data_IF_311843861294
#
_entry.id   IF_311843861294
#
_cell.length_a   1.000
_cell.length_b   1.000
_cell.length_c   1.000
_cell.angle_alpha   90.00
_cell.angle_beta   90.00
_cell.angle_gamma   90.00
#
_symmetry.space_group_name_H-M   'P 1'
#
loop_
_entity.id
_entity.type
_entity.pdbx_description
1 polymer ?
#
# COMPACT_ATOMS: atom_id res chain seq x y z
N UNK A 1 -22.74 11.73 -4.50
CA UNK A 1 -21.56 11.98 -2.98
C UNK A 1 -20.69 10.95 -3.59
N UNK A 2 -19.30 11.44 -3.93
CA UNK A 2 -18.69 10.04 -3.64
C UNK A 2 -17.66 10.01 -2.09
N UNK A 3 -18.21 8.97 -1.46
CA UNK A 3 -18.06 8.84 -0.30
C UNK A 3 -16.65 8.02 -0.64
N UNK A 4 -14.92 8.81 0.14
CA UNK A 4 -13.84 8.33 -0.04
C UNK A 4 -13.31 7.56 1.29
N UNK A 5 -12.60 6.63 1.47
CA UNK A 5 -11.79 5.99 3.10
C UNK A 5 -10.59 5.99 2.52
N UNK A 6 -9.65 6.04 3.48
CA UNK A 6 -8.07 5.83 3.28
C UNK A 6 -8.02 4.26 3.45
N UNK A 7 -6.89 4.09 3.37
CA UNK A 7 -6.36 2.29 3.39
C UNK A 7 -5.88 2.41 5.17
N UNK A 8 -5.74 3.48 5.81
CA UNK A 8 -5.70 3.62 6.91
C UNK A 8 -6.82 3.54 8.19
N UNK A 9 -7.82 4.30 7.31
CA UNK A 9 -9.21 4.12 7.97
C UNK A 9 -9.44 3.06 7.59
N UNK A 10 -9.36 2.14 6.71
CA UNK A 10 -10.04 0.60 6.58
C UNK A 10 -9.52 -0.10 7.07
N UNK A 11 -7.95 -0.26 7.60
CA UNK A 11 -7.55 -1.50 8.33
C UNK A 11 -7.66 -0.56 10.02
N UNK A 12 -7.89 0.43 10.51
CA UNK A 12 -8.87 0.88 11.70
C UNK A 12 -9.83 0.62 11.78
N UNK A 13 -11.13 0.49 11.17
CA UNK A 13 -12.48 0.34 11.17
C UNK A 13 -12.60 -1.23 11.03
N UNK A 14 -11.48 -2.30 10.44
CA UNK A 14 -11.40 -3.43 10.34
C UNK A 14 -10.59 -4.10 11.85
N UNK A 15 -10.08 -3.32 11.83
CA UNK A 15 -9.02 -3.73 13.45
C UNK A 15 -7.72 -5.03 13.42
N UNK A 16 -7.40 -5.30 11.63
CA UNK A 16 -6.71 -6.39 11.34
C UNK A 16 -5.84 -6.22 10.12
N UNK A 17 -4.76 -6.70 9.87
CA UNK A 17 -4.52 -6.27 8.76
C UNK A 17 -4.67 -7.25 7.38
N UNK A 18 -4.48 -6.66 6.32
CA UNK A 18 -4.77 -7.36 4.64
C UNK A 18 -4.44 -8.75 4.90
N UNK A 19 -5.29 -9.58 4.40
CA UNK A 19 -5.09 -10.98 3.97
C UNK A 19 -4.01 -10.99 2.44
N UNK A 20 -3.53 -12.19 2.35
CA UNK A 20 -2.50 -11.86 0.91
C UNK A 20 -3.25 -11.90 -0.39
N UNK A 21 -4.62 -12.38 -0.24
CA UNK A 21 -5.43 -11.96 -1.44
C UNK A 21 -5.63 -10.38 -2.08
N UNK A 22 -6.09 -9.87 -0.57
CA UNK A 22 -5.98 -8.18 -0.48
C UNK A 22 -4.77 -7.64 -0.70
N UNK A 23 -3.82 -8.15 -0.45
CA UNK A 23 -2.51 -7.47 -0.97
C UNK A 23 -2.17 -7.55 -2.55
N UNK A 24 -2.38 -9.01 -3.11
CA UNK A 24 -2.48 -8.98 -4.31
C UNK A 24 -3.06 -7.90 -5.50
N UNK A 25 -3.89 -8.12 -5.16
CA UNK A 25 -5.66 -7.39 -5.32
C UNK A 25 -5.08 -5.45 -5.16
N UNK A 26 -5.10 -5.46 -4.76
CA UNK A 26 -4.49 -3.91 -4.13
C UNK A 26 -3.00 -3.16 -4.98
N UNK A 27 -1.97 -3.76 -5.02
CA UNK A 27 -0.49 -3.92 -5.66
C UNK A 27 -1.15 -3.65 -6.97
N UNK A 28 -1.89 -4.15 -7.93
CA UNK A 28 -2.37 -4.82 -9.05
C UNK A 28 -3.23 -2.96 -9.40
N UNK A 29 -4.29 -2.45 -8.27
CA UNK A 29 -5.09 -1.18 -8.50
C UNK A 29 -4.06 -0.43 -8.25
N UNK A 30 -3.31 0.26 -6.78
CA UNK A 30 -1.86 0.69 -7.16
C UNK A 30 -1.25 0.95 -8.13
N UNK A 31 -0.59 0.23 -8.53
CA UNK A 31 0.21 0.22 -9.86
C UNK A 31 -0.45 0.63 -11.14
N UNK A 32 -1.50 0.20 -11.45
CA UNK A 32 -2.39 0.74 -12.43
C UNK A 32 -2.85 2.53 -12.86
N UNK A 33 -3.19 2.99 -11.30
CA UNK A 33 -3.61 4.47 -11.10
C UNK A 33 -2.22 5.14 -11.08
N UNK A 34 -0.88 4.56 -10.49
CA UNK A 34 0.41 5.32 -10.61
C UNK A 34 0.95 5.46 -11.72
N UNK A 35 0.12 5.22 -13.16
CA UNK A 35 0.35 5.08 -14.20
C UNK A 35 0.77 6.74 -14.82
N UNK A 36 1.03 7.13 -16.13
CA UNK A 36 2.41 7.89 -16.78
C UNK A 36 2.02 9.26 -16.04
N UNK A 37 0.88 10.12 -15.50
CA UNK A 37 0.04 11.48 -15.64
C UNK A 37 0.46 11.80 -14.18
N UNK A 38 0.14 11.36 -12.93
CA UNK A 38 -0.17 11.53 -11.87
C UNK A 38 0.70 10.98 -10.49
N UNK A 39 2.24 10.92 -10.45
CA UNK A 39 2.84 10.22 -9.70
C UNK A 39 3.12 11.26 -8.20
N UNK A 40 1.94 10.72 -7.40
CA UNK A 40 2.14 10.98 -5.92
C UNK A 40 3.63 10.46 -5.50
N UNK A 41 4.78 11.28 -5.53
CA UNK A 41 5.55 10.73 -5.07
C UNK A 41 5.90 9.93 -3.58
N UNK A 42 5.09 10.03 -2.62
CA UNK A 42 5.25 8.92 -1.55
C UNK A 42 4.12 8.25 -1.61
N UNK A 43 3.77 6.90 -1.55
CA UNK A 43 2.39 6.78 -1.33
C UNK A 43 3.10 5.82 0.66
N UNK A 44 1.63 6.23 0.84
CA UNK A 44 1.52 5.68 2.00
C UNK A 44 -0.05 5.34 2.70
N UNK A 45 -0.58 4.59 3.67
CA UNK A 45 -1.88 4.03 4.08
C UNK A 45 -2.80 5.03 4.25
N UNK A 46 -2.26 6.00 4.64
CA UNK A 46 -3.32 7.58 4.74
C UNK A 46 -3.17 8.48 3.53
N UNK A 47 -2.21 8.09 2.36
CA UNK A 47 -2.61 8.67 0.95
C UNK A 47 -3.47 7.86 0.45
N UNK A 48 -3.48 6.96 0.44
CA UNK A 48 -4.62 6.34 -0.46
C UNK A 48 -5.90 6.20 0.06
N UNK A 49 -6.38 6.62 -1.53
CA UNK A 49 -8.17 6.74 -1.19
C UNK A 49 -8.49 5.68 -1.75
N UNK A 50 -9.68 4.97 -1.70
CA UNK A 50 -10.75 3.78 -1.43
C UNK A 50 -12.02 4.74 -1.78
N UNK A 51 -12.99 4.31 -3.16
CA UNK A 51 -14.17 4.96 -3.16
C UNK A 51 -15.06 3.67 -3.09
N UNK A 52 -16.39 4.08 -3.03
CA UNK A 52 -17.51 3.00 -3.08
C UNK A 52 -17.74 3.00 -4.32
N UNK A 53 -17.21 3.24 -5.22
CA UNK A 53 -17.74 2.88 -6.89
C UNK A 53 -16.02 1.93 -7.07
N UNK A 54 -15.26 1.27 -6.31
CA UNK A 54 -14.39 0.62 -6.58
C UNK A 54 -12.84 0.93 -7.21
N UNK A 55 -12.67 2.44 -7.14
CA UNK A 55 -11.75 3.18 -7.53
C UNK A 55 -10.50 3.92 -6.61
N UNK A 56 -9.38 4.19 -7.07
CA UNK A 56 -8.18 3.91 -6.19
C UNK A 56 -8.00 5.75 -6.31
N UNK A 57 -7.87 6.82 -5.49
CA UNK A 57 -7.02 8.02 -5.93
C UNK A 57 -6.12 8.53 -4.54
N UNK A 58 -5.52 9.26 -5.08
CA UNK A 58 -3.98 9.47 -4.20
C UNK A 58 -4.32 11.32 -3.93
N UNK A 59 -4.40 11.45 -2.38
CA UNK A 59 -4.11 12.91 -1.70
C UNK A 59 -2.94 13.07 -2.05
N UNK A 60 -3.21 14.31 -2.49
CA UNK A 60 -1.40 15.10 -2.53
C UNK A 60 -0.77 15.10 -1.57
N UNK A 61 0.63 14.41 -1.64
CA UNK A 61 1.22 13.91 0.05
C UNK A 61 2.57 15.41 -0.39
N UNK A 62 1.28 16.62 0.40
CA UNK A 62 2.67 17.86 0.57
C UNK A 62 3.32 17.43 1.83
N UNK A 63 4.66 16.71 1.80
CA UNK A 63 5.74 16.97 2.90
C UNK A 63 5.33 17.03 4.34
N UNK A 64 3.98 15.78 4.33
CA UNK A 64 4.63 15.31 5.98
C UNK A 64 5.62 14.66 6.50
N UNK A 65 5.74 15.23 7.73
CA UNK A 65 7.52 14.82 8.57
C UNK A 65 7.06 13.30 8.69
N UNK A 66 5.95 12.32 8.54
CA UNK A 66 5.91 10.84 9.31
C UNK A 66 5.96 10.19 8.05
N UNK A 67 6.08 10.63 6.90
CA UNK A 67 6.51 9.90 5.67
C UNK A 67 7.74 9.17 5.53
N UNK A 68 8.59 9.13 6.58
CA UNK A 68 9.94 8.59 6.23
C UNK A 68 10.14 7.20 5.86
N UNK A 69 9.64 6.12 6.79
CA UNK A 69 9.22 4.84 6.54
C UNK A 69 8.66 4.50 5.14
N UNK A 70 8.15 4.99 4.35
CA UNK A 70 7.61 5.12 3.05
C UNK A 70 7.95 5.59 1.93
N UNK A 71 9.31 6.66 2.33
CA UNK A 71 10.04 7.14 1.31
C UNK A 71 11.44 6.06 0.88
N UNK A 72 11.25 6.52 -0.85
CA UNK A 72 12.24 6.22 -1.34
C UNK A 72 13.65 6.41 -0.77
N UNK A 73 14.82 5.80 -0.42
CA UNK A 73 16.24 6.04 0.37
C UNK A 73 16.79 7.12 -0.43
N UNK A 74 17.13 7.18 -1.48
CA UNK A 74 17.49 7.98 -2.56
C UNK A 74 16.85 9.55 -2.47
N UNK A 75 15.78 9.42 -2.22
CA UNK A 75 15.16 10.59 -1.50
C UNK A 75 14.86 11.02 -0.79
N UNK A 76 15.30 10.38 0.40
CA UNK A 76 15.64 10.76 1.67
C UNK A 76 17.19 11.42 1.81
N UNK A 77 17.99 10.64 1.20
CA UNK A 77 19.22 10.92 0.81
C UNK A 77 19.74 12.80 0.28
N UNK A 78 18.32 12.88 -0.21
CA UNK A 78 18.63 14.33 -1.40
C UNK A 78 18.51 14.03 -2.91
N UNK A 79 18.48 12.94 -3.37
CA UNK A 79 18.24 12.73 -4.70
C UNK A 79 17.03 12.67 -5.44
N UNK A 80 16.70 13.91 -6.48
CA UNK A 80 15.49 13.93 -7.40
C UNK A 80 15.62 12.67 -8.15
N UNK A 81 14.83 12.26 -8.90
CA UNK A 81 14.23 11.52 -9.95
C UNK A 81 14.81 12.06 -11.48
N UNK A 82 16.25 10.92 -11.48
CA UNK A 82 16.97 11.57 -13.00
C UNK A 82 16.01 11.40 -13.73
N UNK A 83 14.98 10.22 -13.73
CA UNK A 83 14.05 10.21 -15.26
C UNK A 83 13.10 9.36 -14.82
N UNK A 84 12.05 9.06 -16.09
CA UNK A 84 10.90 8.64 -15.53
C UNK A 84 10.86 7.08 -14.56
N UNK A 85 11.48 6.50 -15.01
CA UNK A 85 11.72 4.92 -14.97
C UNK A 85 12.46 4.84 -13.25
N UNK A 86 13.41 6.11 -12.83
CA UNK A 86 13.65 6.18 -11.19
C UNK A 86 12.81 6.80 -10.32
N UNK A 87 11.19 7.94 -11.03
CA UNK A 87 10.18 8.06 -10.64
C UNK A 87 9.30 7.01 -10.25
N UNK A 88 8.89 5.99 -11.61
CA UNK A 88 8.42 4.87 -11.11
C UNK A 88 8.73 3.79 -10.27
N UNK A 89 10.12 3.94 -10.26
CA UNK A 89 10.78 3.19 -8.86
C UNK A 89 10.51 3.33 -7.46
N UNK A 90 10.67 4.58 -7.38
CA UNK A 90 10.24 5.53 -6.29
C UNK A 90 8.53 5.30 -5.65
N UNK A 91 7.75 4.81 -6.64
CA UNK A 91 6.53 5.28 -6.11
C UNK A 91 6.50 3.25 -5.91
N UNK A 92 6.89 2.62 -6.48
CA UNK A 92 7.35 1.11 -6.27
C UNK A 92 7.54 0.91 -4.84
N UNK A 93 8.75 1.58 -4.45
CA UNK A 93 9.14 1.29 -3.09
C UNK A 93 8.12 1.86 -2.55
N UNK A 94 7.50 3.03 -2.52
CA UNK A 94 6.51 3.74 -1.44
C UNK A 94 5.38 2.97 -1.44
N UNK A 95 4.86 2.23 -2.53
CA UNK A 95 3.81 1.35 -2.49
C UNK A 95 4.46 -0.36 -1.92
N UNK A 96 5.28 -0.62 -1.85
CA UNK A 96 6.08 -1.68 -0.87
C UNK A 96 5.76 -1.75 0.21
N UNK A 97 6.08 -0.63 0.97
CA UNK A 97 6.54 -0.17 2.26
C UNK A 97 4.98 -0.18 2.42
N UNK A 98 4.11 0.34 1.91
CA UNK A 98 2.67 0.70 2.06
C UNK A 98 2.32 -0.66 2.24
N UNK A 99 2.25 -1.77 1.81
CA UNK A 99 1.43 -3.11 1.71
C UNK A 99 2.01 -3.72 2.66
N UNK A 100 3.92 -3.58 2.94
CA UNK A 100 4.35 -4.61 3.84
C UNK A 100 3.73 -3.93 5.47
N UNK A 101 3.71 -2.41 5.82
CA UNK A 101 2.71 -1.80 6.74
C UNK A 101 1.63 -2.29 7.16
N UNK A 102 0.45 -2.76 5.72
CA UNK A 102 -0.88 -3.55 5.92
C UNK A 102 -0.91 -4.52 6.58
N UNK A 103 -0.09 -5.49 6.01
CA UNK A 103 0.48 -6.88 6.29
C UNK A 103 0.34 -7.40 7.87
N UNK A 104 1.55 -5.82 8.28
CA UNK A 104 1.98 -5.86 9.46
C UNK A 104 0.98 -5.33 10.37
N UNK A 105 0.00 -4.52 10.14
CA UNK A 105 -1.07 -3.77 10.71
C UNK A 105 -1.55 -4.65 12.36
N UNK A 106 -1.08 -4.14 13.46
CA UNK A 106 -1.23 -4.54 14.95
C UNK A 106 -1.12 -5.75 15.06
N UNK A 107 -0.31 -6.44 14.46
CA UNK A 107 0.36 -8.03 14.55
C UNK A 107 1.16 -8.09 16.06
N UNK A 108 0.97 -9.10 17.05
CA UNK A 108 1.40 -9.04 18.14
C UNK A 108 3.07 -9.15 17.22
N UNK A 109 4.23 -8.87 18.34
CA UNK A 109 5.11 -8.60 18.28
C UNK A 109 6.37 -10.01 18.07
N UNK A 110 5.44 -10.63 18.47
CA UNK A 110 6.18 -11.98 18.51
C UNK A 110 5.35 -13.20 17.60
N UNK A 111 4.75 -12.23 16.54
CA UNK A 111 4.01 -13.09 15.62
C UNK A 111 4.95 -12.74 14.11
N UNK A 112 4.97 -13.40 13.44
CA UNK A 112 5.97 -13.44 11.79
C UNK A 112 4.65 -13.11 10.97
N UNK A 113 4.64 -12.10 10.09
CA UNK A 113 3.81 -11.96 8.86
C UNK A 113 3.84 -13.20 8.05
N UNK A 114 2.61 -13.63 8.23
CA UNK A 114 2.61 -15.06 7.28
C UNK A 114 1.96 -14.49 5.66
N UNK A 115 3.05 -14.63 4.84
CA UNK A 115 2.89 -14.35 3.11
C UNK A 115 3.61 -15.79 2.38
N UNK A 116 3.05 -16.17 1.58
CA UNK A 116 3.54 -17.14 0.46
C UNK A 116 4.92 -16.56 -0.15
N UNK A 117 5.84 -17.47 -0.04
CA UNK A 117 7.13 -17.05 -0.61
C UNK A 117 6.95 -16.30 -2.39
N UNK A 118 5.85 -16.58 -2.93
CA UNK A 118 6.09 -15.69 -4.13
C UNK A 118 5.30 -14.28 -3.91
N UNK A 119 4.50 -13.59 -2.40
CA UNK A 119 3.95 -12.45 -2.45
C UNK A 119 5.20 -11.88 -2.56
N UNK A 120 6.10 -12.42 -0.25
CA UNK A 120 6.67 -12.12 -0.18
C UNK A 120 7.99 -11.72 -0.99
N UNK A 121 8.39 -12.19 -1.81
CA UNK A 121 9.64 -11.94 -2.82
C UNK A 121 9.10 -10.79 -3.69
N UNK A 122 7.71 -10.61 -4.38
CA UNK A 122 7.72 -9.59 -4.87
C UNK A 122 7.39 -8.29 -4.03
N UNK A 123 7.39 -8.18 -2.98
CA UNK A 123 7.36 -6.93 -1.43
C UNK A 123 8.60 -6.71 -1.55
N UNK A 124 9.41 -7.64 -1.07
CA UNK A 124 10.93 -7.72 -0.37
C UNK A 124 11.80 -7.01 -2.46
N UNK A 125 11.18 -7.37 -3.64
CA UNK A 125 11.81 -6.79 -4.54
C UNK A 125 11.22 -5.18 -5.06
N UNK A 126 9.91 -5.24 -4.36
CA UNK A 126 9.56 -3.69 -4.68
C UNK A 126 10.25 -2.63 -3.58
N UNK A 127 10.99 -3.16 -2.45
CA UNK A 127 11.50 -2.89 -1.17
C UNK A 127 13.32 -2.98 -1.07
N UNK A 128 13.75 -2.97 -2.07
CA UNK A 128 15.01 -2.85 -2.49
C UNK A 128 15.53 -1.53 -2.26
N UNK A 129 16.11 -0.82 -1.19
CA UNK A 129 17.32 0.12 -1.14
C UNK A 129 18.17 0.59 -2.52
N UNK A 130 19.00 -0.36 -3.05
CA UNK A 130 19.39 -0.12 -4.33
C UNK A 130 18.08 -0.04 -5.80
N UNK A 131 18.00 1.15 -6.08
CA UNK A 131 16.95 1.29 -7.40
C UNK A 131 17.63 0.42 -8.65
N UNK A 132 18.84 -0.16 -8.61
CA UNK A 132 18.93 -0.74 -10.14
C UNK A 132 18.34 -2.39 -10.02
N UNK A 133 18.15 -2.90 -8.71
CA UNK A 133 17.58 -3.95 -8.58
C UNK A 133 16.08 -4.19 -7.75
N UNK A 134 15.97 -2.92 -7.51
CA UNK A 134 14.12 -2.95 -7.12
C UNK A 134 13.76 -2.81 -8.29
N UNK A 135 12.44 -3.39 -8.40
CA UNK A 135 11.55 -4.19 -8.93
C UNK A 135 10.75 -3.02 -10.49
N UNK A 136 11.03 -3.03 -11.51
CA UNK A 136 10.02 -2.52 -12.30
C UNK A 136 8.53 -2.47 -12.63
N UNK A 137 7.96 -1.08 -12.31
CA UNK A 137 6.47 -1.08 -12.63
C UNK A 137 5.81 -2.06 -13.27
N UNK A 138 6.45 -2.46 -14.54
CA UNK A 138 5.70 -3.37 -15.74
C UNK A 138 5.79 -4.85 -15.03
N UNK A 139 7.08 -5.01 -14.44
CA UNK A 139 7.22 -6.18 -13.79
C UNK A 139 6.45 -6.60 -12.57
N UNK A 140 6.03 -5.80 -11.65
CA UNK A 140 4.86 -5.56 -10.53
C UNK A 140 3.59 -5.74 -11.46
N UNK A 141 3.17 -5.27 -12.21
CA UNK A 141 1.87 -5.80 -12.71
C UNK A 141 1.96 -7.16 -13.09
N UNK A 142 3.03 -7.19 -14.28
CA UNK A 142 2.87 -8.69 -15.09
C UNK A 142 2.43 -9.86 -13.93
N UNK A 143 3.57 -9.48 -12.41
CA UNK A 143 3.37 -10.17 -11.38
C UNK A 143 2.19 -10.74 -10.70
N UNK A 144 1.62 -9.82 -10.55
CA UNK A 144 -0.27 -9.66 -9.91
C UNK A 144 -0.88 -10.00 -10.92
N UNK A 145 -1.02 -9.44 -12.17
CA UNK A 145 -2.07 -10.17 -12.87
C UNK A 145 -2.17 -11.49 -13.60
N UNK A 146 -0.78 -11.86 -13.30
CA UNK A 146 -0.82 -13.53 -13.49
C UNK A 146 -0.97 -14.23 -12.40
N UNK A 147 -1.10 -13.91 -11.32
CA UNK A 147 -1.64 -14.43 -9.49
C UNK A 147 -2.81 -14.11 -9.63
N UNK A 148 -3.30 -13.02 -10.18
CA UNK A 148 -5.01 -12.71 -10.03
C UNK A 148 -5.68 -13.86 -10.42
N UNK A 149 -5.26 -14.06 -12.22
CA UNK A 149 -5.42 -14.97 -13.41
C UNK A 149 -5.06 -16.58 -12.51
N UNK A 150 -4.06 -16.61 -12.20
CA UNK A 150 -4.32 -18.17 -11.62
C UNK A 150 -4.56 -18.65 -10.15
N UNK A 151 -4.90 -18.01 -9.49
CA UNK A 151 -5.96 -17.60 -8.44
C UNK A 151 -7.48 -17.40 -8.24
N UNK A 152 -7.63 -17.45 -9.35
CA UNK A 152 -9.45 -16.71 -9.68
C UNK A 152 -9.95 -16.01 -8.90
N UNK A 153 -8.59 -15.29 -8.37
CA UNK A 153 -9.28 -13.72 -7.97
C UNK A 153 -10.43 -12.81 -8.29
N UNK A 154 -11.27 -11.99 -7.87
CA UNK A 154 -12.09 -11.05 -8.32
C UNK A 154 -11.66 -10.04 -8.92
N UNK A 155 -12.34 -9.39 -9.57
CA UNK A 155 -11.84 -7.54 -10.32
C UNK A 155 -11.18 -7.03 -8.81
N UNK A 156 -10.09 -6.46 -8.74
CA UNK A 156 -9.24 -5.66 -7.89
C UNK A 156 -10.97 -4.58 -7.07
N UNK A 157 -11.62 -3.99 -8.36
CA UNK A 157 -12.76 -3.28 -8.20
C UNK A 157 -13.80 -3.66 -6.85
N UNK A 158 -14.00 -5.03 -7.18
CA UNK A 158 -14.38 -5.73 -6.22
C UNK A 158 -14.51 -5.44 -4.74
N UNK A 159 -13.25 -5.92 -4.45
CA UNK A 159 -12.15 -5.80 -3.32
C UNK A 159 -12.31 -4.21 -2.53
N UNK A 160 -11.96 -3.22 -3.80
CA UNK A 160 -11.86 -1.59 -3.02
C UNK A 160 -13.41 -1.88 -2.92
N UNK A 161 -14.33 -1.88 -3.41
CA UNK A 161 -15.41 -1.33 -2.63
C UNK A 161 -16.34 -2.68 -1.36
N UNK A 162 -15.99 -3.56 -1.50
CA UNK A 162 -16.39 -3.89 0.12
C UNK A 162 -15.38 -3.75 0.82
N UNK A 163 -13.95 -3.27 1.06
CA UNK A 163 -13.18 -2.85 1.75
C UNK A 163 -13.99 -1.08 2.53
N UNK A 164 -14.31 -0.68 1.69
CA UNK A 164 -15.37 1.03 1.89
C UNK A 164 -16.76 0.52 2.11
N UNK A 165 -17.56 -0.20 1.94
CA UNK A 165 -18.71 -0.49 2.91
C UNK A 165 -18.70 -1.56 3.97
N UNK A 166 -17.29 -1.80 4.41
CA UNK A 166 -17.08 -2.65 5.33
C UNK A 166 -17.27 -1.30 6.83
N UNK A 167 -16.00 -0.31 6.13
CA UNK A 167 -15.60 0.88 6.91
C UNK A 167 -17.04 1.99 7.31
N UNK A 168 -17.67 1.72 6.44
CA UNK A 168 -19.18 2.60 6.53
C UNK A 168 -20.26 1.83 7.62
N UNK A 169 -20.24 0.08 7.53
CA UNK A 169 -21.30 -0.96 8.19
C UNK A 169 -20.64 -0.69 10.24
N UNK A 170 -19.46 -0.76 9.97
CA UNK A 170 -19.08 -0.71 11.29
C UNK A 170 -18.98 0.62 11.72
N UNK A 171 -19.21 1.69 11.38
CA UNK A 171 -19.40 3.32 12.02
C UNK A 171 -20.41 3.31 12.69
N UNK A 172 -21.96 1.79 12.04
CA UNK A 172 -23.19 2.12 12.69
C UNK A 172 -23.72 1.60 14.21
N UNK A 173 -22.12 0.27 14.06
CA UNK A 173 -22.42 -0.02 15.83
C UNK A 173 -21.46 0.34 16.67
N UNK A 174 -21.03 1.13 16.60
CA UNK A 174 -19.68 1.49 17.71
C UNK A 174 -19.93 2.98 18.37
N UNK A 175 -19.96 3.68 19.06
CA UNK A 175 -19.93 4.73 19.92
C UNK A 175 -18.54 5.18 20.05
N UNK A 176 -17.69 6.19 19.74
CA UNK A 176 -16.35 6.62 19.78
C UNK A 176 -15.22 5.49 19.80
N UNK A 177 -14.62 6.01 18.57
CA UNK A 177 -13.00 5.87 18.80
C UNK A 177 -11.86 6.70 19.20
N UNK A 178 -11.03 6.66 19.74
CA UNK A 178 -10.25 8.00 20.32
C UNK A 178 -9.40 8.20 19.03
N UNK A 179 -9.22 9.20 18.52
CA UNK A 179 -8.06 9.84 17.39
C UNK A 179 -6.99 9.48 18.17
N UNK A 180 -6.27 9.15 18.69
CA UNK A 180 -4.22 8.97 18.14
C UNK A 180 -3.90 8.12 18.32
N UNK A 181 -3.28 7.35 17.26
CA UNK A 181 -1.91 6.78 17.16
C UNK A 181 -1.42 7.45 16.34
N UNK A 182 0.28 8.07 16.89
CA UNK A 182 1.12 8.38 16.17
C UNK A 182 1.90 6.90 15.86
N UNK A 183 1.80 6.29 14.62
CA UNK A 183 2.28 5.43 14.41
C UNK A 183 4.09 5.46 14.25
N UNK A 184 4.45 5.65 15.21
CA UNK A 184 5.87 4.91 15.30
C UNK A 184 6.21 3.83 14.27
N UNK A 185 6.11 3.71 12.77
CA UNK A 185 6.14 2.32 12.53
C UNK A 185 7.95 2.62 11.92
N UNK A 186 8.72 1.87 13.16
CA UNK A 186 10.19 0.80 12.68
C UNK A 186 9.96 0.01 11.84
N UNK A 187 10.11 0.11 10.10
CA UNK A 187 9.95 -0.82 9.34
C UNK A 187 11.16 -1.86 9.77
N UNK A 188 10.51 -3.17 9.08
CA UNK A 188 11.19 -3.98 10.03
C UNK A 188 12.49 -4.70 9.31
N UNK A 189 12.84 -4.42 8.06
CA UNK A 189 13.43 -4.45 7.34
C UNK A 189 14.95 -4.38 7.97
N UNK A 190 15.29 -3.63 9.51
CA UNK A 190 16.32 -4.05 9.84
C UNK A 190 16.57 -5.00 11.03
N UNK A 191 15.32 -5.95 11.63
CA UNK A 191 15.45 -6.55 12.66
C UNK A 191 14.63 -7.73 12.73
N UNK A 192 14.99 -8.71 11.48
CA UNK A 192 13.94 -10.16 11.33
C UNK A 192 15.17 -10.99 10.58
#
# INVERSE_FOLDING_TARGET
MGTFVTLAEVLEARGSPLEEDEVWLNSMSFVLLSGPGNMCSVLSPGSMLLSASGNLAFKSCARSGDLGSFTAPEVQAGHAASNRTASEKMVVYSLGMTLYWSVDYQLPQNQPIQLSGKLNNLLLSMCEDTVQRRADLVTVLETCDQHIKTAQLPPPEKLIKQLVEDVFRDSVSSPTFPLSLSLHFVPLLSIR
#
